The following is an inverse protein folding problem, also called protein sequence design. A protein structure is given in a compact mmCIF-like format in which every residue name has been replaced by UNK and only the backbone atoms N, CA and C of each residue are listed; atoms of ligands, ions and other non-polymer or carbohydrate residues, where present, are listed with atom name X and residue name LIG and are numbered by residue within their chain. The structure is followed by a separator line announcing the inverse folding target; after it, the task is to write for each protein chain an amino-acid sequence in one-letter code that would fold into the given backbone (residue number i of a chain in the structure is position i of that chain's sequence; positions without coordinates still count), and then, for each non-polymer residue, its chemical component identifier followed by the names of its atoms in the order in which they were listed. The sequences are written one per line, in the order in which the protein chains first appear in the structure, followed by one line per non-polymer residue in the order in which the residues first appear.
data_IF_345315114965
#
_entry.id   IF_345315114965
#
_cell.length_a   1.000
_cell.length_b   1.000
_cell.length_c   1.000
_cell.angle_alpha   90.00
_cell.angle_beta   90.00
_cell.angle_gamma   90.00
#
_symmetry.space_group_name_H-M   'P 1'
#
loop_
_entity.id
_entity.type
_entity.pdbx_description
1 polymer ?
#
# COMPACT_ATOMS: atom_id res chain seq x y z
N UNK A 1 48.29 -43.28 -38.34
CA UNK A 1 47.53 -43.05 -37.17
C UNK A 1 47.76 -41.61 -37.25
N UNK A 2 46.18 -40.89 -37.41
CA UNK A 2 46.28 -39.17 -37.11
C UNK A 2 45.23 -39.03 -36.53
N UNK A 3 45.66 -38.81 -35.28
CA UNK A 3 44.86 -38.40 -34.43
C UNK A 3 44.05 -37.45 -34.10
N UNK A 4 42.25 -37.52 -34.48
CA UNK A 4 41.84 -36.64 -34.71
C UNK A 4 41.58 -36.01 -33.15
N UNK A 5 42.31 -34.97 -33.09
CA UNK A 5 42.14 -33.76 -32.23
C UNK A 5 40.56 -33.08 -31.65
N UNK A 6 39.81 -33.85 -30.84
CA UNK A 6 39.06 -33.02 -30.95
C UNK A 6 39.05 -31.73 -30.02
N UNK A 7 38.59 -30.95 -30.98
CA UNK A 7 38.64 -29.54 -30.05
C UNK A 7 37.36 -29.10 -28.91
N UNK A 8 37.77 -28.97 -28.53
CA UNK A 8 36.96 -28.87 -26.73
C UNK A 8 35.83 -27.85 -27.08
N UNK A 9 34.43 -28.35 -27.39
CA UNK A 9 32.98 -27.74 -27.68
C UNK A 9 33.06 -26.65 -26.77
N UNK A 10 33.22 -25.59 -27.64
CA UNK A 10 32.97 -24.12 -26.52
C UNK A 10 31.57 -23.96 -26.34
N UNK A 11 31.02 -24.09 -25.17
CA UNK A 11 30.02 -23.99 -24.05
C UNK A 11 29.62 -22.79 -24.15
N UNK A 12 29.00 -22.33 -25.46
CA UNK A 12 28.34 -20.97 -25.72
C UNK A 12 27.87 -20.65 -24.37
N UNK A 13 28.02 -19.26 -23.64
CA UNK A 13 27.30 -18.65 -22.90
C UNK A 13 25.41 -18.59 -22.83
N UNK A 14 25.37 -19.72 -22.19
CA UNK A 14 23.09 -19.52 -22.05
C UNK A 14 23.06 -18.19 -21.82
N UNK A 15 22.04 -17.92 -22.83
CA UNK A 15 21.08 -16.32 -22.42
C UNK A 15 20.25 -16.16 -21.29
N UNK A 16 21.35 -15.71 -20.54
CA UNK A 16 21.25 -15.40 -19.53
C UNK A 16 19.93 -14.40 -19.41
N UNK A 17 18.68 -14.73 -19.57
CA UNK A 17 17.41 -14.57 -19.57
C UNK A 17 17.50 -12.50 -19.04
N UNK A 18 17.58 -11.90 -19.19
CA UNK A 18 17.36 -10.41 -18.53
C UNK A 18 16.26 -10.12 -17.88
N UNK A 19 15.42 -10.78 -16.29
CA UNK A 19 14.40 -10.43 -16.21
C UNK A 19 14.31 -8.82 -16.33
N UNK A 20 12.93 -8.47 -16.53
CA UNK A 20 12.95 -7.50 -16.65
C UNK A 20 12.75 -6.92 -15.24
N UNK A 21 13.44 -5.11 -15.29
CA UNK A 21 13.67 -4.88 -13.38
C UNK A 21 11.89 -4.41 -12.81
N UNK A 22 11.96 -5.05 -12.01
CA UNK A 22 10.78 -4.70 -10.79
C UNK A 22 10.39 -3.24 -11.08
N UNK A 23 8.73 -3.14 -11.12
CA UNK A 23 8.75 -1.57 -10.77
C UNK A 23 8.57 -1.82 -9.47
N UNK A 24 9.53 -1.27 -8.59
CA UNK A 24 9.99 -1.22 -7.08
C UNK A 24 8.42 0.04 -7.14
N UNK A 25 7.38 0.06 -6.13
CA UNK A 25 6.53 1.50 -5.50
C UNK A 25 7.81 2.08 -4.62
N UNK A 26 7.00 3.66 -4.46
CA UNK A 26 8.19 4.29 -3.83
C UNK A 26 8.66 4.48 -2.27
N UNK A 27 7.60 3.61 -2.07
CA UNK A 27 7.75 3.36 -0.40
C UNK A 27 8.72 1.83 -0.45
N UNK A 28 8.55 1.02 -1.27
CA UNK A 28 9.65 -0.22 -1.54
C UNK A 28 10.89 0.31 -1.97
N UNK A 29 10.91 1.16 -2.99
CA UNK A 29 12.88 1.63 -3.16
C UNK A 29 13.07 3.05 -2.17
N UNK A 30 12.38 3.10 -1.45
CA UNK A 30 12.80 4.30 -0.21
C UNK A 30 13.40 2.72 0.97
N UNK A 31 12.82 1.50 1.40
CA UNK A 31 13.43 0.49 2.19
C UNK A 31 14.01 -0.16 1.79
N UNK A 32 14.57 0.08 0.09
CA UNK A 32 15.53 -0.96 -0.34
C UNK A 32 16.83 -0.06 -0.13
N UNK A 33 16.81 1.47 -0.48
CA UNK A 33 18.00 2.42 -0.23
C UNK A 33 18.09 2.46 1.13
N UNK A 34 17.72 2.29 2.26
CA UNK A 34 18.14 2.50 3.65
C UNK A 34 18.36 0.63 4.15
N UNK A 35 17.81 -0.05 3.48
CA UNK A 35 19.14 -1.49 3.76
C UNK A 35 19.65 -1.74 3.40
N UNK A 36 20.54 -1.00 2.07
CA UNK A 36 21.41 -1.31 1.06
C UNK A 36 22.75 -0.53 2.25
N UNK A 37 21.94 0.53 2.54
CA UNK A 37 23.28 1.49 3.40
C UNK A 37 23.00 0.95 4.67
N UNK A 38 22.17 -0.10 5.15
CA UNK A 38 22.66 -0.72 6.65
C UNK A 38 23.51 -2.63 6.78
N UNK A 39 23.84 -2.54 5.25
CA UNK A 39 24.33 -3.47 4.60
C UNK A 39 25.37 -3.02 4.38
N UNK A 40 25.75 -2.14 3.75
CA UNK A 40 27.31 -1.55 3.59
C UNK A 40 27.55 -0.58 4.75
N UNK A 41 27.01 -1.16 6.22
CA UNK A 41 27.88 -0.31 7.48
C UNK A 41 27.69 1.14 7.54
N UNK A 42 26.73 1.88 6.84
CA UNK A 42 27.04 3.46 6.80
C UNK A 42 26.00 3.62 7.96
N UNK A 43 24.92 2.88 8.28
CA UNK A 43 23.85 3.28 9.31
C UNK A 43 23.68 1.69 10.37
N UNK A 44 23.41 2.39 11.49
CA UNK A 44 23.59 1.47 12.83
C UNK A 44 21.83 0.94 12.77
N UNK A 45 21.26 -0.24 12.91
CA UNK A 45 20.12 -1.13 13.04
C UNK A 45 18.79 -0.45 13.57
N UNK A 46 19.57 0.54 14.59
CA UNK A 46 18.42 1.81 15.13
C UNK A 46 17.77 2.94 14.59
N UNK A 47 18.76 3.22 13.83
CA UNK A 47 19.06 4.50 13.17
C UNK A 47 18.20 4.42 11.42
N UNK A 48 18.13 3.11 11.23
CA UNK A 48 17.56 2.42 10.30
C UNK A 48 15.71 2.40 10.49
N UNK A 49 15.42 1.97 11.78
CA UNK A 49 14.54 1.19 12.45
C UNK A 49 13.67 2.93 12.71
N UNK A 50 14.21 4.37 12.79
CA UNK A 50 13.77 5.29 13.06
C UNK A 50 13.42 5.98 11.44
N UNK A 51 13.88 5.76 10.82
CA UNK A 51 13.93 6.51 9.59
C UNK A 51 12.56 5.57 8.43
N UNK A 52 12.24 4.66 9.06
CA UNK A 52 11.58 3.30 8.23
C UNK A 52 10.23 3.77 8.82
N UNK A 53 10.19 3.99 10.53
CA UNK A 53 9.33 3.94 11.25
C UNK A 53 8.47 2.42 11.24
N UNK A 54 9.70 1.50 11.61
CA UNK A 54 9.33 -0.18 11.61
C UNK A 54 10.36 -0.32 13.48
N UNK A 55 10.11 -1.27 13.86
CA UNK A 55 10.79 -2.44 14.79
C UNK A 55 12.18 -2.86 14.31
N UNK A 56 13.15 -2.75 15.04
CA UNK A 56 14.47 -3.24 14.95
C UNK A 56 14.22 -4.55 14.16
N UNK A 57 13.63 -5.20 15.07
CA UNK A 57 12.92 -6.88 14.73
C UNK A 57 12.73 -6.61 13.00
N UNK A 58 11.57 -5.81 12.50
CA UNK A 58 11.14 -5.72 10.83
C UNK A 58 12.52 -5.55 10.10
N UNK A 59 13.78 -4.75 10.83
CA UNK A 59 15.10 -4.19 9.57
C UNK A 59 16.01 -5.50 9.70
N UNK A 60 15.57 -5.97 10.97
CA UNK A 60 16.62 -7.52 10.71
C UNK A 60 16.02 -8.73 9.90
N UNK A 61 14.97 -8.49 9.52
CA UNK A 61 13.98 -9.59 8.96
C UNK A 61 14.43 -8.93 7.10
N UNK A 62 14.02 -7.35 7.09
CA UNK A 62 14.29 -7.24 5.93
C UNK A 62 16.05 -6.86 5.19
N UNK A 63 17.13 -7.15 5.85
CA UNK A 63 18.09 -7.33 5.62
C UNK A 63 18.26 -8.57 5.55
N UNK A 64 17.57 -9.87 6.37
CA UNK A 64 17.84 -10.71 5.57
C UNK A 64 17.33 -11.44 4.59
N UNK A 65 16.28 -10.59 4.48
CA UNK A 65 15.30 -11.06 2.43
C UNK A 65 16.09 -10.27 1.90
N UNK A 66 16.46 -9.24 2.06
CA UNK A 66 17.25 -8.53 1.04
C UNK A 66 18.49 -9.00 0.50
N UNK A 67 19.10 -10.01 1.82
CA UNK A 67 20.28 -10.52 1.11
C UNK A 67 20.25 -11.66 0.85
N UNK A 68 18.81 -12.60 0.78
CA UNK A 68 18.66 -13.66 0.19
C UNK A 68 17.77 -13.23 -1.58
N UNK A 69 17.08 -12.83 -1.43
CA UNK A 69 16.31 -12.33 -2.44
C UNK A 69 16.62 -11.15 -3.08
N UNK A 70 17.22 -10.26 -2.80
CA UNK A 70 17.72 -9.07 -3.48
C UNK A 70 17.19 -8.06 -3.45
N UNK A 71 16.44 -7.48 -4.62
CA UNK A 71 15.30 -6.27 -4.53
C UNK A 71 13.99 -6.90 -4.57
N UNK A 72 13.97 -8.17 -4.61
CA UNK A 72 12.70 -9.06 -4.23
C UNK A 72 12.07 -8.78 -2.81
N UNK A 73 12.96 -8.75 -2.08
CA UNK A 73 13.28 -8.89 -0.52
C UNK A 73 12.48 -7.66 0.16
N UNK A 74 12.29 -6.66 -0.72
CA UNK A 74 11.23 -5.26 -0.11
C UNK A 74 10.19 -5.40 -0.53
N UNK A 75 9.80 -6.15 -1.71
CA UNK A 75 8.47 -6.36 -2.36
C UNK A 75 7.50 -7.33 -1.18
N UNK A 76 6.39 -6.57 -0.97
CA UNK A 76 5.31 -7.37 -0.51
C UNK A 76 4.93 -8.52 -1.22
N UNK A 77 5.28 -9.53 -0.23
CA UNK A 77 4.88 -10.95 -0.66
C UNK A 77 3.49 -11.21 -1.35
N UNK A 78 2.18 -10.33 -1.01
CA UNK A 78 1.03 -10.97 -1.09
C UNK A 78 0.49 -9.98 -2.78
N UNK A 79 1.87 -9.65 -3.33
CA UNK A 79 1.75 -8.51 -4.46
C UNK A 79 1.77 -9.66 -5.51
N UNK A 80 1.98 -11.14 -5.22
CA UNK A 80 2.54 -12.11 -6.42
C UNK A 80 1.48 -13.38 -5.88
N UNK A 81 0.88 -13.42 -5.05
CA UNK A 81 -0.31 -14.21 -4.80
C UNK A 81 -1.87 -13.73 -4.78
N UNK A 82 -2.71 -14.67 -4.93
CA UNK A 82 -4.35 -14.31 -4.90
C UNK A 82 -4.59 -14.63 -4.17
N UNK A 83 -5.18 -14.15 -2.75
CA UNK A 83 -6.06 -14.53 -1.78
C UNK A 83 -6.52 -16.08 -1.79
N UNK A 84 -6.41 -16.81 -0.87
CA UNK A 84 -7.01 -18.18 -0.98
C UNK A 84 -8.13 -17.80 -0.96
N UNK A 85 -9.02 -17.32 0.07
CA UNK A 85 -10.53 -17.31 -0.12
C UNK A 85 -11.01 -16.28 -1.25
N UNK A 86 -10.34 -16.35 -2.36
CA UNK A 86 -11.41 -15.74 -3.34
C UNK A 86 -12.20 -17.04 -4.31
N UNK A 87 -13.29 -16.82 -4.27
CA UNK A 87 -14.26 -17.32 -5.12
C UNK A 87 -13.57 -17.51 -6.53
N UNK A 88 -13.56 -18.79 -6.94
CA UNK A 88 -13.07 -19.05 -8.24
C UNK A 88 -13.25 -17.63 -9.35
N UNK A 89 -12.53 -17.74 -10.32
CA UNK A 89 -12.95 -16.49 -11.36
C UNK A 89 -13.79 -17.02 -12.13
N UNK A 90 -14.02 -18.24 -12.77
CA UNK A 90 -15.26 -18.99 -13.11
C UNK A 90 -16.49 -18.49 -12.75
N UNK A 91 -16.53 -18.69 -11.31
CA UNK A 91 -18.31 -18.60 -10.66
C UNK A 91 -18.10 -16.98 -10.82
N UNK A 92 -17.59 -16.36 -10.64
CA UNK A 92 -17.16 -14.38 -10.57
C UNK A 92 -17.49 -14.34 -11.89
N UNK A 93 -17.41 -14.48 -12.65
CA UNK A 93 -17.29 -14.60 -14.96
C UNK A 93 -19.00 -15.08 -14.67
N UNK A 94 -19.04 -16.22 -14.74
CA UNK A 94 -20.69 -16.37 -14.57
C UNK A 94 -21.70 -15.66 -14.10
N UNK A 95 -21.69 -15.38 -12.55
CA UNK A 95 -22.91 -14.65 -12.19
C UNK A 95 -22.63 -13.08 -12.57
N UNK A 96 -22.13 -12.74 -12.67
CA UNK A 96 -22.33 -11.46 -14.03
C UNK A 96 -22.58 -11.63 -14.96
N UNK A 97 -22.03 -12.65 -15.76
CA UNK A 97 -22.78 -13.13 -17.00
C UNK A 97 -24.06 -13.08 -17.06
N UNK A 98 -24.67 -14.05 -15.99
CA UNK A 98 -26.02 -14.30 -15.68
C UNK A 98 -26.79 -12.99 -15.13
N UNK A 99 -26.35 -11.98 -14.60
CA UNK A 99 -26.90 -10.82 -14.40
C UNK A 99 -27.07 -10.10 -15.68
N UNK A 100 -26.11 -9.98 -16.73
CA UNK A 100 -26.79 -8.97 -17.97
C UNK A 100 -27.34 -9.61 -18.91
N UNK A 101 -27.21 -11.47 -18.85
CA UNK A 101 -28.30 -11.76 -19.69
C UNK A 101 -29.43 -11.67 -19.10
N UNK A 102 -29.98 -12.32 -18.17
CA UNK A 102 -30.97 -12.55 -17.98
C UNK A 102 -31.68 -11.62 -16.66
N UNK A 103 -31.04 -11.00 -15.45
CA UNK A 103 -31.19 -10.11 -14.61
C UNK A 103 -30.76 -9.00 -14.67
N UNK A 104 -30.62 -8.17 -15.71
CA UNK A 104 -30.73 -6.84 -16.12
C UNK A 104 -31.53 -6.25 -15.44
N UNK A 105 -31.14 -5.03 -14.53
CA UNK A 105 -31.97 -4.12 -13.65
C UNK A 105 -32.59 -4.30 -12.62
N UNK A 106 -32.81 -5.91 -12.23
CA UNK A 106 -33.17 -6.40 -11.21
C UNK A 106 -32.20 -5.93 -9.69
N UNK A 107 -32.85 -5.41 -8.26
CA UNK A 107 -32.36 -5.34 -7.45
C UNK A 107 -31.38 -6.61 -6.93
N UNK A 108 -30.12 -5.80 -6.41
CA UNK A 108 -29.32 -6.59 -6.21
C UNK A 108 -29.62 -7.70 -5.12
N UNK A 109 -30.67 -7.11 -4.14
CA UNK A 109 -31.12 -8.37 -2.88
C UNK A 109 -31.80 -9.47 -3.75
N UNK A 110 -32.56 -8.74 -4.71
CA UNK A 110 -33.46 -10.29 -5.42
C UNK A 110 -32.65 -10.90 -6.42
N UNK A 111 -31.60 -10.44 -7.00
CA UNK A 111 -30.63 -10.96 -7.67
C UNK A 111 -29.88 -11.95 -6.74
N UNK A 112 -29.30 -11.93 -5.37
CA UNK A 112 -28.48 -12.31 -4.56
C UNK A 112 -29.46 -13.72 -3.90
N UNK A 113 -30.49 -13.66 -3.56
CA UNK A 113 -31.74 -14.06 -3.13
C UNK A 113 -32.08 -15.45 -4.18
N UNK A 114 -32.17 -15.13 -5.58
CA UNK A 114 -32.68 -15.84 -6.85
C UNK A 114 -31.42 -16.85 -6.99
N UNK A 115 -30.02 -15.92 -6.92
CA UNK A 115 -29.01 -16.82 -6.64
C UNK A 115 -28.83 -18.05 -5.49
N UNK A 116 -29.07 -17.57 -4.37
CA UNK A 116 -29.38 -18.38 -3.35
C UNK A 116 -29.89 -20.02 -3.55
N UNK A 117 -31.00 -19.45 -3.73
CA UNK A 117 -32.29 -20.28 -3.98
C UNK A 117 -31.66 -21.12 -4.99
N UNK A 118 -30.84 -20.72 -6.30
CA UNK A 118 -30.57 -21.99 -7.65
C UNK A 118 -29.33 -22.19 -6.36
N UNK A 119 -29.13 -22.27 -5.50
CA UNK A 119 -27.60 -23.71 -4.57
C UNK A 119 -26.52 -22.57 -4.89
N UNK A 120 -26.31 -21.33 -5.07
CA UNK A 120 -24.53 -20.44 -4.94
C UNK A 120 -24.46 -20.51 -3.82
N UNK A 121 -23.33 -21.07 -2.70
CA UNK A 121 -23.47 -20.74 -1.57
C UNK A 121 -22.47 -19.25 -1.20
N UNK A 122 -22.87 -18.34 -2.04
CA UNK A 122 -22.05 -17.45 -2.04
C UNK A 122 -23.39 -16.30 -1.01
N UNK A 123 -22.17 -15.38 0.03
CA UNK A 123 -23.12 -14.25 0.85
C UNK A 123 -23.36 -13.32 -0.10
N UNK A 124 -24.78 -12.97 0.34
CA UNK A 124 -25.29 -11.82 -0.39
C UNK A 124 -24.35 -10.52 -0.74
N UNK A 125 -23.06 -10.45 0.58
CA UNK A 125 -21.90 -9.23 0.45
C UNK A 125 -21.32 -9.51 -0.72
N UNK A 126 -20.66 -11.02 -0.83
CA UNK A 126 -19.75 -11.67 -2.23
C UNK A 126 -20.36 -11.43 -3.59
N UNK A 127 -21.84 -11.36 -3.71
CA UNK A 127 -22.38 -11.74 -4.68
C UNK A 127 -22.27 -9.86 -5.25
N UNK A 128 -22.53 -9.30 -4.09
CA UNK A 128 -22.42 -7.35 -4.77
C UNK A 128 -21.25 -6.62 -5.13
N UNK A 129 -19.78 -7.89 -4.05
CA UNK A 129 -18.84 -7.61 -4.06
C UNK A 129 -18.53 -8.25 -5.93
N UNK A 130 -18.67 -9.18 -6.64
CA UNK A 130 -18.45 -9.79 -7.74
C UNK A 130 -19.25 -9.34 -8.83
N UNK A 131 -20.40 -8.35 -8.44
CA UNK A 131 -21.08 -7.80 -9.13
C UNK A 131 -20.42 -5.88 -9.46
N UNK A 132 -19.82 -5.61 -8.27
CA UNK A 132 -19.47 -4.43 -8.74
C UNK A 132 -17.80 -4.50 -8.89
N UNK A 133 -16.85 -5.36 -8.89
CA UNK A 133 -15.72 -5.47 -9.64
C UNK A 133 -16.00 -5.29 -11.04
N UNK A 134 -16.76 -6.35 -11.22
CA UNK A 134 -17.33 -6.80 -12.66
C UNK A 134 -17.75 -5.12 -13.02
N UNK A 135 -17.65 -4.31 -12.67
CA UNK A 135 -18.55 -2.63 -13.05
C UNK A 135 -20.00 -2.50 -13.31
N UNK A 136 -21.02 -3.49 -12.54
CA UNK A 136 -22.26 -3.48 -12.58
C UNK A 136 -22.93 -2.75 -11.46
N UNK A 137 -23.50 -1.89 -11.57
CA UNK A 137 -24.14 -1.01 -10.44
C UNK A 137 -25.93 -1.15 -10.12
N UNK A 138 -25.80 -1.19 -9.12
CA UNK A 138 -27.32 -1.67 -8.76
C UNK A 138 -28.14 -0.62 -9.46
N UNK A 139 -29.11 -0.63 -10.01
CA UNK A 139 -30.26 -0.26 -10.40
C UNK A 139 -30.86 1.15 -9.38
N UNK A 140 -30.92 0.63 -8.18
CA UNK A 140 -31.68 1.59 -6.75
C UNK A 140 -30.69 2.30 -5.73
N UNK A 141 -29.33 2.24 -6.58
CA UNK A 141 -28.34 2.63 -5.94
C UNK A 141 -28.43 4.59 -5.71
N UNK A 142 -28.31 4.56 -4.27
CA UNK A 142 -28.83 5.97 -4.09
C UNK A 142 -27.38 6.73 -4.34
N UNK A 143 -27.40 7.47 -4.92
CA UNK A 143 -26.25 8.78 -5.29
C UNK A 143 -26.00 9.29 -3.86
N UNK A 144 -24.70 9.33 -3.27
CA UNK A 144 -23.92 9.86 -2.20
C UNK A 144 -24.25 11.49 -2.50
N UNK A 145 -24.84 12.69 -2.32
CA UNK A 145 -24.75 13.73 -2.22
C UNK A 145 -23.31 13.84 -1.74
N UNK A 146 -22.47 14.71 -2.44
CA UNK A 146 -20.97 15.73 -1.84
C UNK A 146 -21.12 16.46 -0.79
N UNK A 147 -20.83 16.18 0.10
CA UNK A 147 -20.85 17.02 0.92
C UNK A 147 -20.14 18.33 0.37
N UNK A 148 -20.68 19.81 0.61
CA UNK A 148 -20.28 21.32 0.38
C UNK A 148 -19.12 21.46 1.48
N UNK A 149 -18.41 21.47 1.39
CA UNK A 149 -17.69 22.03 2.45
C UNK A 149 -17.41 23.64 2.49
N UNK A 150 -18.22 23.70 3.62
CA UNK A 150 -18.58 25.07 3.79
C UNK A 150 -17.03 25.55 4.60
N UNK A 151 -16.20 26.56 4.27
CA UNK A 151 -15.36 27.13 4.17
C UNK A 151 -15.91 27.94 5.76
N UNK A 152 -14.87 27.75 6.71
CA UNK A 152 -15.52 28.28 8.10
C UNK A 152 -14.39 29.70 7.97
N UNK A 153 -15.27 30.99 8.16
CA UNK A 153 -14.86 31.57 8.17
C UNK A 153 -14.74 32.05 10.08
N UNK A 154 -13.02 31.79 10.16
CA UNK A 154 -12.84 32.14 11.69
C UNK A 154 -12.24 33.67 11.52
N UNK A 155 -13.69 33.94 12.55
CA UNK A 155 -13.59 35.71 13.09
C UNK A 155 -12.39 35.90 14.18
N UNK A 156 -11.26 35.82 13.67
CA UNK A 156 -10.50 36.42 15.07
C UNK A 156 -10.97 37.34 15.39
N UNK A 157 -11.32 37.55 17.11
CA UNK A 157 -11.94 38.86 17.41
C UNK A 157 -10.26 39.31 18.80
N UNK A 158 -9.82 40.19 18.00
CA UNK A 158 -8.54 40.56 18.79
C UNK A 158 -9.31 41.63 19.73
N UNK A 159 -9.37 41.23 21.00
CA UNK A 159 -9.64 42.43 21.95
C UNK A 159 -9.28 42.01 23.38
N UNK A 160 -8.12 42.39 23.81
CA UNK A 160 -7.94 42.56 25.55
C UNK A 160 -6.17 41.88 25.40
N UNK A 161 -5.34 43.02 25.36
CA UNK A 161 -3.90 43.82 26.01
C UNK A 161 -3.54 44.49 26.70
N UNK A 162 -4.37 45.47 27.61
CA UNK A 162 -3.70 47.18 28.56
C UNK A 162 -2.80 46.01 29.35
N UNK A 163 -2.04 46.40 28.52
CA UNK A 163 -0.28 47.30 29.87
C UNK A 163 -0.72 47.83 31.00
N UNK A 164 -0.36 46.72 32.20
CA UNK A 164 0.38 47.47 33.33
C UNK A 164 1.30 46.76 33.76
N UNK A 165 2.53 47.33 33.78
CA UNK A 165 3.93 47.15 34.45
C UNK A 165 3.89 48.19 35.86
N UNK A 166 3.84 47.98 36.98
CA UNK A 166 4.51 48.34 38.00
C UNK A 166 6.09 47.52 38.27
N UNK A 167 7.35 48.46 38.52
CA UNK A 167 8.17 47.82 38.65
C UNK A 167 9.38 48.83 38.82
N UNK A 168 9.25 49.43 39.77
CA UNK A 168 10.02 49.72 40.74
C UNK A 168 11.55 50.64 40.00
N UNK A 169 11.97 51.34 39.67
CA UNK A 169 13.71 51.90 39.61
C UNK A 169 14.10 52.24 41.13
N UNK A 170 15.21 51.54 41.50
CA UNK A 170 15.43 51.60 42.76
C UNK A 170 16.51 53.01 42.47
N UNK A 171 16.77 53.62 43.83
CA UNK A 171 17.41 54.67 44.06
C UNK A 171 18.38 54.19 44.27
N UNK A 172 20.21 54.72 43.40
CA UNK A 172 21.34 54.48 43.89
C UNK A 172 21.92 55.82 43.17
N UNK A 173 21.98 56.64 44.58
CA UNK A 173 22.32 58.03 44.86
C UNK A 173 23.25 58.24 46.08
N UNK A 174 24.35 58.17 45.41
CA UNK A 174 25.79 58.51 46.83
C UNK A 174 25.59 59.10 47.98
N UNK A 175 26.07 59.36 48.71
CA UNK A 175 26.64 60.20 49.71
C UNK A 175 27.52 59.31 50.80
N UNK A 176 28.79 59.34 50.87
CA UNK A 176 29.69 60.43 51.42
C UNK A 176 30.36 59.90 53.05
N UNK A 177 31.54 59.15 53.14
CA UNK A 177 32.39 59.94 54.19
C UNK A 177 33.15 58.55 54.68
#
# INVERSE_FOLDING_TARGET
MVEKKQEPVALLPMPVEKKKPLKLKRHEKRKLRIINRLIAGEINGPKAAKMLKITTRQVRNLKRQVLEEGELGVVHKNRFHKPINTYDEGIRKELAQIYRKQYRGTNFTEFARIMQDQGYDLSRSTIYNILRENRIRSPQRKRKKRKKKTAKTENVNVNATTTNQEGNQNREGQNRS
#
